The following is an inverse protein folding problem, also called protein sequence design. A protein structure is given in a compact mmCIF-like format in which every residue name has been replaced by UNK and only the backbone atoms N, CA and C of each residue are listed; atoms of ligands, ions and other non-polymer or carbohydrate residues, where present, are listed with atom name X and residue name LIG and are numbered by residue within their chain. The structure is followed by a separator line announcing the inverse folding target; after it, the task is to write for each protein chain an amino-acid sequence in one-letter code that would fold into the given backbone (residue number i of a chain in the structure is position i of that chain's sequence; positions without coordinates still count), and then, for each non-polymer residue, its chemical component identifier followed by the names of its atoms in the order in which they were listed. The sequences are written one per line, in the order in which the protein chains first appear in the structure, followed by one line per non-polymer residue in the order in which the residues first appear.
data_IF_318775157640
#
_entry.id   IF_318775157640
#
_cell.length_a   1.000
_cell.length_b   1.000
_cell.length_c   1.000
_cell.angle_alpha   90.00
_cell.angle_beta   90.00
_cell.angle_gamma   90.00
#
_symmetry.space_group_name_H-M   'P 1'
#
loop_
_entity.id
_entity.type
_entity.pdbx_description
1 polymer ?
#
# COMPACT_ATOMS: atom_id res chain seq x y z
N UNK A 1 -48.54 -3.28 -6.89
CA UNK A 1 -47.17 -2.93 -6.33
C UNK A 1 -45.98 -3.12 -6.09
N UNK A 2 -45.12 -2.66 -7.04
CA UNK A 2 -43.91 -3.32 -6.59
C UNK A 2 -42.94 -2.79 -6.35
N UNK A 3 -42.38 -2.86 -5.30
CA UNK A 3 -41.57 -2.17 -3.88
C UNK A 3 -39.98 -1.87 -4.71
N UNK A 4 -39.75 -1.39 -5.42
CA UNK A 4 -38.66 -1.41 -5.65
C UNK A 4 -37.28 -1.41 -4.59
N UNK A 5 -36.85 -2.61 -4.34
CA UNK A 5 -35.75 -2.35 -3.90
C UNK A 5 -34.63 -2.08 -4.37
N UNK A 6 -34.54 -1.28 -4.10
CA UNK A 6 -32.52 -0.19 -4.44
C UNK A 6 -31.62 -0.43 -3.44
N UNK A 7 -31.29 -2.13 -3.40
CA UNK A 7 -29.89 -2.26 -2.77
C UNK A 7 -28.94 -0.94 -2.92
N UNK A 8 -28.89 -0.38 -1.71
CA UNK A 8 -27.25 0.56 -1.66
C UNK A 8 -26.45 -0.12 -1.33
N UNK A 9 -25.60 -1.24 -2.80
CA UNK A 9 -24.46 -1.50 -2.19
C UNK A 9 -24.08 -0.25 -1.95
N UNK A 10 -23.47 0.43 -0.25
CA UNK A 10 -22.38 0.77 0.08
C UNK A 10 -20.89 -0.54 -0.04
N UNK A 11 -20.33 0.51 -0.58
CA UNK A 11 -19.30 -0.55 -0.64
C UNK A 11 -18.44 -0.51 0.50
N UNK A 12 -18.29 -1.85 1.55
CA UNK A 12 -17.79 -1.90 2.10
C UNK A 12 -16.10 -1.30 2.40
N UNK A 13 -15.76 -0.43 3.52
CA UNK A 13 -14.57 -0.28 3.12
C UNK A 13 -13.44 -1.06 3.76
N UNK A 14 -12.86 -1.63 3.38
CA UNK A 14 -11.98 -3.35 3.37
C UNK A 14 -10.97 -2.36 3.49
N UNK A 15 -10.71 -2.10 4.99
CA UNK A 15 -9.87 -1.64 5.85
C UNK A 15 -8.28 -2.46 5.31
N UNK A 16 -8.77 -3.69 5.59
CA UNK A 16 -7.40 -5.01 5.65
C UNK A 16 -6.78 -4.68 4.12
N UNK A 17 -7.41 -4.02 2.57
CA UNK A 17 -6.65 -4.20 1.52
C UNK A 17 -5.56 -2.82 1.57
N UNK A 18 -5.21 -1.89 2.36
CA UNK A 18 -4.31 -0.49 2.47
C UNK A 18 -3.35 -0.94 3.10
N UNK A 19 -3.32 -1.54 4.08
CA UNK A 19 -2.50 -2.40 5.23
C UNK A 19 -0.92 -3.74 3.90
N UNK A 20 -1.89 -4.20 3.34
CA UNK A 20 -1.44 -4.94 2.64
C UNK A 20 -0.89 -4.48 1.32
N UNK A 21 -1.38 -3.35 1.00
CA UNK A 21 -0.99 -2.70 0.02
C UNK A 21 0.81 -2.09 0.10
N UNK A 22 0.57 -1.04 1.00
CA UNK A 22 1.53 -0.85 2.04
C UNK A 22 2.80 -1.56 2.69
N UNK A 23 2.55 -2.97 2.50
CA UNK A 23 3.58 -4.21 2.42
C UNK A 23 3.97 -3.96 1.21
N UNK A 24 3.45 -4.79 0.01
CA UNK A 24 3.57 -5.20 -1.26
C UNK A 24 4.45 -3.87 -1.64
N UNK A 25 4.02 -2.33 -1.78
CA UNK A 25 4.90 -1.33 -2.09
C UNK A 25 5.77 -1.30 -1.24
N UNK A 26 6.38 -1.34 -0.11
CA UNK A 26 7.57 -1.47 0.50
C UNK A 26 8.50 -2.47 0.00
N UNK A 27 7.94 -3.90 -0.25
CA UNK A 27 8.42 -5.03 -0.59
C UNK A 27 8.66 -4.51 -1.89
N UNK A 28 8.21 -4.16 -2.90
CA UNK A 28 8.54 -3.73 -4.25
C UNK A 28 10.24 -3.01 -4.40
N UNK A 29 9.71 -2.04 -3.55
CA UNK A 29 11.27 -0.82 -3.01
C UNK A 29 12.20 -1.39 -2.83
N UNK A 30 12.14 -2.70 -1.65
CA UNK A 30 13.37 -3.02 -1.22
C UNK A 30 13.84 -4.29 -2.47
N UNK A 31 12.91 -5.09 -2.51
CA UNK A 31 13.70 -6.14 -3.97
C UNK A 31 13.93 -5.48 -4.79
N UNK A 32 13.35 -4.62 -5.64
CA UNK A 32 14.04 -3.97 -6.70
C UNK A 32 14.76 -2.82 -6.87
N UNK A 33 15.24 -2.60 -5.79
CA UNK A 33 15.95 -1.25 -5.47
C UNK A 33 15.33 -0.13 -6.61
N UNK A 34 14.18 0.22 -6.08
CA UNK A 34 13.48 1.62 -6.49
C UNK A 34 13.69 2.87 -5.49
N UNK A 35 14.15 3.81 -6.42
CA UNK A 35 14.55 4.90 -5.56
C UNK A 35 12.93 5.65 -5.02
N UNK A 36 12.99 6.08 -3.93
CA UNK A 36 11.48 6.21 -2.94
C UNK A 36 11.05 7.53 -4.26
N UNK A 37 11.65 7.93 -5.09
CA UNK A 37 10.72 9.43 -5.74
C UNK A 37 10.38 8.03 -6.89
N UNK A 38 9.70 7.39 -6.98
CA UNK A 38 9.34 6.42 -8.23
C UNK A 38 7.49 7.09 -7.45
N UNK A 39 7.23 7.24 -6.63
CA UNK A 39 5.87 7.56 -5.25
C UNK A 39 5.58 9.21 -6.30
N UNK A 40 6.19 9.75 -7.24
CA UNK A 40 6.15 10.62 -7.38
C UNK A 40 5.67 10.90 -8.89
N UNK A 41 6.14 9.59 -9.55
CA UNK A 41 6.22 9.81 -11.07
C UNK A 41 4.83 9.49 -11.39
N UNK A 42 4.09 10.07 -12.73
CA UNK A 42 2.98 10.81 -12.92
C UNK A 42 2.22 9.20 -13.76
N UNK A 43 3.59 8.46 -14.34
CA UNK A 43 3.09 6.98 -15.04
C UNK A 43 2.77 5.85 -13.73
N UNK A 44 3.53 5.75 -12.75
CA UNK A 44 3.28 5.23 -11.90
C UNK A 44 1.73 5.07 -11.08
N UNK A 45 1.73 6.80 -11.02
CA UNK A 45 0.61 7.43 -10.31
C UNK A 45 -0.83 6.56 -11.15
N UNK A 46 -0.59 6.86 -12.39
CA UNK A 46 -1.59 6.68 -13.11
C UNK A 46 -2.11 5.25 -13.27
N UNK A 47 -0.73 4.22 -13.58
CA UNK A 47 -0.67 2.76 -13.17
C UNK A 47 -2.19 1.94 -11.74
N UNK A 48 -1.51 2.52 -10.77
CA UNK A 48 -2.25 2.76 -9.45
C UNK A 48 -3.34 3.09 -9.49
N UNK A 49 -3.68 4.18 -9.69
CA UNK A 49 -4.73 4.37 -9.79
C UNK A 49 -5.88 3.58 -10.51
N UNK A 50 -5.42 3.14 -11.82
CA UNK A 50 -6.06 2.34 -13.04
C UNK A 50 -6.09 1.31 -11.81
N UNK A 51 -5.31 0.33 -11.15
CA UNK A 51 -5.12 -1.10 -10.30
C UNK A 51 -6.61 -1.18 -9.04
N UNK A 52 -6.01 0.16 -8.34
CA UNK A 52 -7.06 0.41 -7.01
C UNK A 52 -7.28 2.05 -7.24
N UNK A 53 -8.22 2.18 -7.43
CA UNK A 53 -8.61 3.85 -7.21
C UNK A 53 -8.78 4.66 -5.88
N UNK A 54 -8.84 3.18 -5.17
CA UNK A 54 -9.63 3.89 -3.11
C UNK A 54 -8.57 3.51 -2.47
N UNK A 55 -7.14 3.21 -3.16
CA UNK A 55 -5.40 3.60 -2.59
C UNK A 55 -4.95 4.25 -2.71
N UNK A 56 -4.46 5.81 -2.09
CA UNK A 56 -3.78 6.68 -1.76
C UNK A 56 -2.31 6.25 -1.53
N UNK A 57 -1.41 6.87 -2.57
CA UNK A 57 -0.05 6.50 -2.32
C UNK A 57 0.46 6.88 -1.32
N UNK A 58 1.59 6.25 -0.50
CA UNK A 58 2.08 7.43 0.48
C UNK A 58 3.01 7.90 -0.06
N UNK A 59 3.38 8.98 1.04
CA UNK A 59 4.37 10.12 0.50
C UNK A 59 5.89 9.64 0.37
N UNK A 60 7.28 9.64 -0.38
CA UNK A 60 8.49 9.37 0.25
C UNK A 60 8.95 9.27 1.49
N UNK A 61 8.33 10.46 2.18
CA UNK A 61 8.38 10.63 3.38
C UNK A 61 8.31 9.21 4.47
N UNK A 62 6.94 9.15 4.00
CA UNK A 62 6.14 8.00 5.06
C UNK A 62 7.08 7.10 4.17
N UNK A 63 6.94 6.74 2.87
CA UNK A 63 7.37 4.95 2.72
C UNK A 63 9.33 4.84 2.90
N UNK A 64 9.72 5.54 3.09
CA UNK A 64 10.98 5.70 3.57
C UNK A 64 10.67 5.46 5.38
N UNK A 65 9.87 5.94 6.49
CA UNK A 65 9.75 5.66 7.43
C UNK A 65 9.27 3.95 7.67
N UNK A 66 8.34 3.49 7.00
CA UNK A 66 8.01 2.39 6.43
C UNK A 66 9.05 1.18 6.52
N UNK A 67 9.85 1.50 4.98
CA UNK A 67 11.08 0.99 4.90
C UNK A 67 12.08 0.87 6.30
N UNK A 68 12.20 1.91 6.78
CA UNK A 68 13.04 1.65 8.46
C UNK A 68 12.47 1.62 9.16
N UNK A 69 11.25 1.03 9.42
CA UNK A 69 10.35 0.06 10.28
C UNK A 69 10.53 -1.35 10.05
N UNK A 70 10.68 -1.45 8.65
CA UNK A 70 10.82 -3.18 8.21
C UNK A 70 12.23 -3.51 8.48
N UNK A 71 12.96 -2.59 8.49
CA UNK A 71 14.14 -3.20 8.63
C UNK A 71 14.69 -3.92 10.27
N UNK A 72 14.37 -2.34 10.78
CA UNK A 72 14.58 -2.43 12.66
C UNK A 72 13.47 -3.74 13.04
N UNK A 73 12.15 -4.30 12.18
CA UNK A 73 11.42 -5.63 12.60
C UNK A 73 12.53 -6.81 12.41
N UNK A 74 13.20 -6.83 11.11
CA UNK A 74 13.62 -8.04 10.35
C UNK A 74 14.99 -8.01 11.23
N UNK A 75 15.71 -7.36 11.46
CA UNK A 75 16.81 -7.11 12.07
C UNK A 75 16.85 -7.35 13.72
N UNK A 76 15.67 -7.01 14.10
CA UNK A 76 15.66 -8.13 15.82
C UNK A 76 15.10 -9.16 15.73
N UNK A 77 14.66 -9.59 14.83
CA UNK A 77 13.86 -10.83 14.31
C UNK A 77 15.50 -11.55 13.93
N UNK A 78 15.92 -11.20 13.35
CA UNK A 78 17.45 -12.11 12.81
C UNK A 78 18.35 -11.96 14.15
N UNK A 79 18.16 -11.15 14.76
CA UNK A 79 19.36 -11.27 16.25
C UNK A 79 18.98 -12.27 17.62
N UNK A 80 17.48 -12.42 17.51
CA UNK A 80 16.56 -13.28 18.26
C UNK A 80 16.97 -15.18 17.75
N UNK A 81 17.27 -14.78 16.49
CA UNK A 81 17.42 -16.15 16.14
C UNK A 81 18.90 -16.59 16.06
N UNK A 82 20.13 -15.84 16.41
CA UNK A 82 21.18 -15.83 16.93
C UNK A 82 21.17 -15.40 18.02
#
# INVERSE_FOLDING_TARGET
MIRHFTAKHGAAVNQGNIHELDGALVNMVVKDSQPFSIMDDCGFKELVALLDPRYTLPSRRVLKEMVVKRYEEEKTKAKAVM
#
